data_IF_044680070375
#
_entry.id   IF_044680070375
#
_cell.length_a   1.000
_cell.length_b   1.000
_cell.length_c   1.000
_cell.angle_alpha   90.00
_cell.angle_beta   90.00
_cell.angle_gamma   90.00
#
_symmetry.space_group_name_H-M   'P 1'
#
loop_
_entity.id
_entity.type
_entity.pdbx_description
1 polymer ?
#
# COMPACT_ATOMS: atom_id res chain seq x y z
N UNK A 1 22.41 6.55 -29.98
CA UNK A 1 21.63 5.14 -29.65
C UNK A 1 21.30 5.20 -28.05
N UNK A 2 19.79 5.80 -27.66
CA UNK A 2 19.21 6.23 -25.95
C UNK A 2 17.89 5.80 -26.40
N UNK A 3 17.47 4.51 -26.92
CA UNK A 3 15.59 4.42 -27.03
C UNK A 3 14.89 3.16 -26.60
N UNK A 4 15.99 2.60 -25.87
CA UNK A 4 15.83 1.01 -25.07
C UNK A 4 15.18 1.10 -23.85
N UNK A 5 15.82 2.33 -22.91
CA UNK A 5 15.56 2.91 -21.53
C UNK A 5 14.27 3.33 -21.44
N UNK A 6 13.85 3.69 -21.79
CA UNK A 6 12.44 4.69 -21.83
C UNK A 6 11.18 3.28 -21.73
N UNK A 7 11.28 2.21 -22.76
CA UNK A 7 10.36 1.28 -22.52
C UNK A 7 10.06 0.48 -20.94
N UNK A 8 10.89 0.43 -20.25
CA UNK A 8 11.08 -0.22 -18.93
C UNK A 8 10.15 0.47 -17.76
N UNK A 9 9.99 1.76 -18.01
CA UNK A 9 9.64 2.50 -16.84
C UNK A 9 8.10 2.69 -16.76
N UNK A 10 7.15 2.11 -17.77
CA UNK A 10 5.61 1.66 -17.26
C UNK A 10 5.96 0.78 -16.92
N UNK A 11 6.50 -0.93 -16.85
CA UNK A 11 6.72 -1.87 -16.21
C UNK A 11 6.95 -1.95 -14.69
N UNK A 12 8.30 -0.78 -14.50
CA UNK A 12 8.19 -0.54 -12.93
C UNK A 12 6.86 0.15 -12.54
N UNK A 13 6.20 0.66 -12.98
CA UNK A 13 5.20 1.51 -12.13
C UNK A 13 4.37 0.24 -12.07
N UNK A 14 3.96 -0.23 -12.88
CA UNK A 14 2.80 -1.21 -12.82
C UNK A 14 3.12 -2.19 -11.72
N UNK A 15 4.50 -2.64 -11.85
CA UNK A 15 5.46 -3.76 -11.00
C UNK A 15 4.60 -3.02 -9.25
N UNK A 16 5.30 -1.76 -9.09
CA UNK A 16 4.92 -1.04 -7.96
C UNK A 16 3.70 -0.38 -7.78
N UNK A 17 2.69 -0.20 -8.43
CA UNK A 17 1.54 -0.41 -8.21
C UNK A 17 0.60 -1.44 -7.92
N UNK A 18 0.93 -2.87 -8.72
CA UNK A 18 0.75 -4.26 -7.98
C UNK A 18 1.18 -4.63 -6.61
N UNK A 19 2.51 -3.97 -6.22
CA UNK A 19 2.90 -4.12 -4.97
C UNK A 19 2.16 -3.59 -3.79
N UNK A 20 1.22 -2.39 -4.32
CA UNK A 20 1.14 -1.58 -3.34
C UNK A 20 -0.77 -2.39 -3.57
N UNK A 21 -1.17 -2.24 -3.93
CA UNK A 21 -2.42 -3.15 -3.86
C UNK A 21 -2.32 -4.30 -3.29
N UNK A 22 -1.35 -5.32 -4.01
CA UNK A 22 -1.33 -6.93 -3.09
C UNK A 22 -0.94 -6.30 -1.59
N UNK A 23 -0.44 -5.13 -0.71
CA UNK A 23 -0.18 -5.05 0.32
C UNK A 23 -1.19 -4.65 0.85
N UNK A 24 -2.02 -3.37 0.66
CA UNK A 24 -3.00 -2.73 1.04
C UNK A 24 -4.40 -4.18 1.15
N UNK A 25 -4.29 -5.07 0.12
CA UNK A 25 -5.41 -6.00 0.40
C UNK A 25 -5.35 -6.90 1.86
N UNK A 26 -3.51 -7.20 1.79
CA UNK A 26 -3.00 -7.94 3.14
C UNK A 26 -3.53 -7.16 4.45
N UNK A 27 -3.09 -5.88 4.49
CA UNK A 27 -3.48 -5.45 5.62
C UNK A 27 -4.94 -5.06 5.81
N UNK A 28 -6.31 -5.26 5.01
CA UNK A 28 -7.23 -5.23 4.80
C UNK A 28 -7.86 -6.51 5.45
N UNK A 29 -6.92 -7.58 4.82
CA UNK A 29 -7.49 -8.84 5.90
C UNK A 29 -7.26 -9.16 7.17
N UNK A 30 -5.55 -8.79 7.39
CA UNK A 30 -5.25 -8.50 8.74
C UNK A 30 -6.51 -7.89 9.74
N UNK A 31 -6.57 -6.47 9.24
CA UNK A 31 -7.24 -6.00 10.11
C UNK A 31 -8.92 -6.05 10.36
N UNK A 32 -9.28 -6.75 9.13
CA UNK A 32 -10.81 -7.51 9.43
C UNK A 32 -11.00 -9.06 10.24
N UNK A 33 -9.88 -9.71 10.32
CA UNK A 33 -9.71 -10.49 10.74
C UNK A 33 -9.34 -10.41 12.73
N UNK A 34 -8.51 -9.63 12.80
CA UNK A 34 -8.01 -9.43 14.40
C UNK A 34 -8.54 -8.46 14.82
N UNK A 35 -8.58 -7.55 14.28
CA UNK A 35 -9.28 -5.93 14.84
C UNK A 35 -10.42 -5.91 15.51
N UNK A 36 -11.81 -6.28 14.28
CA UNK A 36 -12.92 -6.51 14.54
C UNK A 36 -13.06 -7.30 15.93
N UNK A 37 -12.46 -8.55 15.93
CA UNK A 37 -13.10 -9.28 16.98
C UNK A 37 -12.29 -9.25 18.05
N UNK A 38 -11.22 -8.71 17.97
CA UNK A 38 -10.37 -8.31 19.51
C UNK A 38 -10.50 -6.95 20.50
N UNK A 39 -10.99 -6.34 19.34
CA UNK A 39 -11.39 -4.96 19.87
C UNK A 39 -13.03 -4.39 19.76
N UNK A 40 -13.36 -5.18 18.71
CA UNK A 40 -14.77 -4.75 18.48
C UNK A 40 -15.14 -3.64 17.54
N UNK A 41 -13.78 -3.11 16.57
CA UNK A 41 -13.93 -1.90 15.89
C UNK A 41 -14.68 -2.66 14.33
N UNK A 42 -14.58 -1.58 13.62
CA UNK A 42 -15.49 -1.96 12.32
C UNK A 42 -14.34 -2.61 11.30
N UNK A 43 -14.97 -3.34 10.53
CA UNK A 43 -14.43 -4.02 9.21
C UNK A 43 -13.84 -2.30 8.15
N UNK A 44 -12.91 -2.52 7.31
CA UNK A 44 -12.76 -2.00 6.74
C UNK A 44 -12.42 -2.98 5.31
N UNK A 45 -12.70 -1.56 4.10
CA UNK A 45 -12.52 -1.68 2.98
C UNK A 45 -11.29 -1.56 2.26
N UNK A 46 -11.16 -2.04 1.31
CA UNK A 46 -9.49 -2.29 0.36
C UNK A 46 -9.16 -0.54 0.32
N UNK A 47 -9.88 0.39 -0.04
CA UNK A 47 -9.65 1.91 -0.11
C UNK A 47 -9.31 2.63 1.32
N UNK A 48 -9.95 2.09 2.45
CA UNK A 48 -9.62 2.69 3.63
C UNK A 48 -8.70 1.77 4.07
N UNK A 49 -7.82 0.67 3.78
CA UNK A 49 -6.63 -0.26 4.25
C UNK A 49 -5.79 0.37 3.44
N UNK A 50 -5.60 0.84 1.97
CA UNK A 50 -4.95 1.62 1.28
C UNK A 50 -4.62 3.01 2.11
N UNK A 51 -5.70 3.66 2.62
CA UNK A 51 -5.59 4.98 3.30
C UNK A 51 -5.02 4.93 4.77
N UNK A 52 -4.73 3.99 5.26
CA UNK A 52 -4.61 3.96 5.87
C UNK A 52 -3.13 3.78 6.68
N UNK A 53 -2.51 2.84 5.24
CA UNK A 53 -1.17 2.76 4.28
C UNK A 53 -0.25 3.87 4.71
N UNK A 54 -1.66 4.62 3.54
CA UNK A 54 -0.83 6.30 2.94
C UNK A 54 -0.62 6.66 4.45
N UNK A 55 -1.73 6.75 5.67
CA UNK A 55 -1.67 7.90 6.50
C UNK A 55 -0.28 6.80 7.24
N UNK A 56 0.07 5.70 7.70
CA UNK A 56 1.04 5.19 7.78
C UNK A 56 2.38 5.67 7.48
N UNK A 57 2.26 5.82 6.06
CA UNK A 57 3.77 6.13 5.19
C UNK A 57 3.89 7.76 5.83
N UNK A 58 2.97 8.59 5.83
CA UNK A 58 2.97 10.03 6.20
C UNK A 58 3.60 9.89 7.43
N UNK A 59 3.00 9.79 8.41
CA UNK A 59 3.43 9.38 10.06
C UNK A 59 4.24 9.44 10.28
N UNK A 60 5.13 7.88 10.09
CA UNK A 60 6.14 6.97 10.40
C UNK A 60 7.22 6.94 8.90
N UNK A 61 6.74 7.46 7.80
CA UNK A 61 7.53 7.46 6.38
C UNK A 61 8.52 8.88 6.37
N UNK A 62 8.43 9.62 7.29
CA UNK A 62 9.57 10.92 7.88
C UNK A 62 10.55 11.32 6.39
N UNK A 63 10.24 12.56 6.88
CA UNK A 63 10.79 13.85 6.29
C UNK A 63 12.12 13.58 6.49
N UNK A 64 12.60 12.38 6.53
CA UNK A 64 14.11 12.10 6.60
C UNK A 64 14.76 11.37 5.05
N UNK A 65 15.12 12.26 4.54
CA UNK A 65 16.04 12.01 3.25
C UNK A 65 17.06 11.26 4.13
N UNK A 66 17.26 9.95 3.43
CA UNK A 66 18.49 9.36 3.31
C UNK A 66 19.56 10.39 2.01
#
# INVERSE_FOLDING_TARGET
MKKYWMRKIPFFILLAAAGIMLFSWIVMLLWNATLPALVGVKVISFWQAAGLLVLSKILFGGFRGG
#
